data_IF_513716038838
#
_entry.id   IF_513716038838
#
_cell.length_a   1.000
_cell.length_b   1.000
_cell.length_c   1.000
_cell.angle_alpha   90.00
_cell.angle_beta   90.00
_cell.angle_gamma   90.00
#
_symmetry.space_group_name_H-M   'P 1'
#
loop_
_entity.id
_entity.type
_entity.pdbx_description
1 polymer ?
#
# COMPACT_ATOMS: atom_id res chain seq x y z
N UNK A 1 -17.19 -8.30 -17.44
CA UNK A 1 -15.86 -7.30 -16.75
C UNK A 1 -15.49 -8.85 -15.64
N UNK A 2 -14.84 -9.42 -15.75
CA UNK A 2 -14.47 -10.31 -14.71
C UNK A 2 -13.74 -9.65 -13.06
N UNK A 3 -14.21 -9.79 -11.91
CA UNK A 3 -13.68 -9.28 -10.74
C UNK A 3 -12.59 -8.87 -10.72
N UNK A 4 -11.42 -9.57 -11.12
CA UNK A 4 -10.02 -8.87 -10.94
C UNK A 4 -9.96 -7.17 -11.58
N UNK A 5 -10.62 -7.17 -12.95
CA UNK A 5 -10.59 -6.54 -13.75
C UNK A 5 -11.19 -4.54 -12.92
N UNK A 6 -12.52 -5.21 -12.41
CA UNK A 6 -13.31 -3.82 -11.78
C UNK A 6 -12.24 -4.01 -10.44
N UNK A 7 -11.78 -4.75 -9.70
CA UNK A 7 -10.52 -4.36 -8.25
C UNK A 7 -9.66 -3.41 -8.62
N UNK A 8 -9.06 -4.02 -10.32
CA UNK A 8 -8.16 -2.79 -11.01
C UNK A 8 -8.51 -1.19 -11.38
N UNK A 9 -9.52 -1.50 -11.69
CA UNK A 9 -10.35 -0.21 -11.99
C UNK A 9 -10.53 0.63 -10.75
N UNK A 10 -11.46 0.30 -9.73
CA UNK A 10 -11.45 0.91 -8.79
C UNK A 10 -10.26 0.87 -7.99
N UNK A 11 -9.15 0.13 -8.27
CA UNK A 11 -8.03 1.00 -7.41
C UNK A 11 -7.52 2.02 -8.27
N UNK A 12 -7.58 1.85 -9.48
CA UNK A 12 -6.92 3.29 -10.50
C UNK A 12 -8.11 4.65 -10.44
N UNK A 13 -9.16 4.29 -9.85
CA UNK A 13 -9.79 5.31 -9.95
C UNK A 13 -9.54 6.31 -8.79
N UNK A 14 -9.49 5.26 -7.20
CA UNK A 14 -8.93 5.52 -5.88
C UNK A 14 -7.82 6.44 -5.92
N UNK A 15 -7.13 6.17 -7.01
CA UNK A 15 -5.47 6.45 -6.91
C UNK A 15 -6.17 8.34 -7.78
N UNK A 16 -6.90 8.08 -8.79
CA UNK A 16 -6.54 9.53 -9.51
C UNK A 16 -7.57 10.68 -8.74
N UNK A 17 -8.67 10.20 -7.99
CA UNK A 17 -9.60 10.48 -7.34
C UNK A 17 -8.88 11.33 -5.98
N UNK A 18 -7.83 10.71 -5.60
CA UNK A 18 -6.63 11.26 -4.33
C UNK A 18 -6.15 12.60 -4.77
N UNK A 19 -5.91 12.67 -6.13
CA UNK A 19 -5.05 13.83 -6.57
C UNK A 19 -6.06 15.19 -5.98
N UNK A 20 -4.89 16.14 -5.78
CA UNK A 20 -5.67 17.60 -5.24
C UNK A 20 -6.09 18.11 -6.19
N UNK A 21 -6.00 17.76 -7.71
CA UNK A 21 -6.39 18.73 -8.86
C UNK A 21 -7.90 17.85 -9.60
N UNK A 22 -8.07 17.57 -8.80
CA UNK A 22 -9.38 16.26 -9.71
C UNK A 22 -10.60 16.96 -10.32
N UNK A 23 -10.29 17.27 -12.05
CA UNK A 23 -11.87 17.16 -12.23
C UNK A 23 -13.17 17.29 -12.40
N UNK A 24 -14.32 18.10 -12.76
CA UNK A 24 -15.22 17.76 -12.73
C UNK A 24 -15.56 16.82 -13.91
N UNK A 25 -14.63 16.62 -14.71
CA UNK A 25 -15.09 15.49 -16.46
C UNK A 25 -14.06 14.22 -15.85
N UNK A 26 -13.08 14.12 -14.90
CA UNK A 26 -12.59 12.93 -14.25
C UNK A 26 -14.11 12.44 -13.20
N UNK A 27 -14.48 13.50 -12.16
CA UNK A 27 -15.63 13.23 -11.48
C UNK A 27 -16.72 12.44 -11.99
N UNK A 28 -17.10 13.13 -13.19
CA UNK A 28 -18.30 12.62 -14.08
C UNK A 28 -18.26 11.13 -14.30
N UNK A 29 -16.87 11.28 -15.43
CA UNK A 29 -16.12 9.91 -15.38
C UNK A 29 -16.42 8.94 -14.41
N UNK A 30 -16.07 9.06 -13.09
CA UNK A 30 -15.80 8.33 -12.46
C UNK A 30 -17.28 7.40 -11.82
N UNK A 31 -18.50 8.63 -11.90
CA UNK A 31 -20.03 8.36 -11.80
C UNK A 31 -20.40 7.83 -12.62
N UNK A 32 -20.24 7.80 -13.75
CA UNK A 32 -20.51 7.02 -14.86
C UNK A 32 -20.23 5.94 -14.98
N UNK A 33 -19.05 5.63 -14.33
CA UNK A 33 -18.17 4.37 -13.90
C UNK A 33 -18.76 3.51 -13.33
N UNK A 34 -19.27 4.45 -12.11
CA UNK A 34 -20.04 3.35 -10.74
C UNK A 34 -21.79 3.12 -11.28
N UNK A 35 -22.07 4.02 -12.29
CA UNK A 35 -23.13 4.01 -12.79
C UNK A 35 -23.50 2.66 -13.21
N UNK A 36 -22.45 2.08 -14.38
CA UNK A 36 -22.50 1.28 -15.70
C UNK A 36 -22.69 -0.25 -15.13
N UNK A 37 -22.20 -0.68 -13.91
CA UNK A 37 -22.60 -1.56 -13.06
C UNK A 37 -22.17 -1.63 -12.12
N UNK A 38 -23.49 -1.85 -11.01
CA UNK A 38 -23.08 -2.43 -9.44
C UNK A 38 -21.93 -2.92 -8.84
N UNK A 39 -21.46 -3.51 -9.63
CA UNK A 39 -20.00 -4.40 -8.73
C UNK A 39 -19.30 -3.11 -8.72
N UNK A 40 -19.17 -2.25 -9.40
CA UNK A 40 -18.29 -1.41 -9.58
C UNK A 40 -18.10 0.04 -8.17
N UNK A 41 -19.54 0.08 -7.54
CA UNK A 41 -19.84 1.06 -6.54
C UNK A 41 -19.24 -0.08 -5.62
N UNK A 42 -19.64 -1.41 -5.50
CA UNK A 42 -19.47 -1.95 -4.14
C UNK A 42 -17.63 -2.42 -4.04
N UNK A 43 -17.14 -2.58 -5.53
CA UNK A 43 -15.46 -2.43 -5.31
C UNK A 43 -15.23 -1.13 -4.98
N UNK A 44 -15.35 -0.15 -5.05
CA UNK A 44 -15.56 0.98 -4.63
C UNK A 44 -15.38 1.13 -2.47
N UNK A 45 -16.80 0.98 -2.76
CA UNK A 45 -16.67 0.93 -0.94
C UNK A 45 -16.01 -0.03 -0.41
N UNK A 46 -15.84 -1.35 -0.54
CA UNK A 46 -15.14 -2.21 -0.06
C UNK A 46 -13.73 -1.73 -0.17
N UNK A 47 -13.15 -1.35 -0.84
CA UNK A 47 -11.64 -0.96 -1.00
C UNK A 47 -11.59 0.29 -0.17
N UNK A 48 -12.54 1.69 -0.11
CA UNK A 48 -12.16 2.78 1.11
C UNK A 48 -12.88 2.15 2.40
N UNK A 49 -13.35 1.05 2.25
CA UNK A 49 -13.69 0.55 3.98
C UNK A 49 -12.50 -0.21 4.47
N UNK A 50 -11.85 -0.46 3.75
CA UNK A 50 -10.18 -1.53 4.01
C UNK A 50 -9.12 0.01 4.42
N UNK A 51 -9.25 1.00 3.44
CA UNK A 51 -8.39 2.18 3.82
C UNK A 51 -8.81 3.04 5.20
N UNK A 52 -10.06 3.16 5.52
CA UNK A 52 -10.72 3.32 6.63
C UNK A 52 -10.06 2.84 7.61
N UNK A 53 -10.37 1.70 7.67
CA UNK A 53 -9.77 0.42 9.07
C UNK A 53 -8.40 1.37 9.15
N UNK A 54 -7.43 0.95 8.41
CA UNK A 54 -6.40 1.37 8.74
C UNK A 54 -5.86 2.81 9.07
N UNK A 55 -6.71 3.86 8.82
CA UNK A 55 -6.84 5.19 9.39
C UNK A 55 -7.06 5.11 10.94
N UNK A 56 -7.85 3.82 11.68
CA UNK A 56 -9.01 4.04 13.39
C UNK A 56 -7.46 2.89 13.50
N UNK A 57 -6.52 2.90 13.52
CA UNK A 57 -5.31 1.96 13.71
C UNK A 57 -4.52 3.22 14.32
N UNK A 58 -4.01 2.84 15.81
CA UNK A 58 -2.99 3.42 16.47
C UNK A 58 -1.78 3.54 15.80
N UNK A 59 -1.14 4.84 15.27
CA UNK A 59 0.09 4.79 14.56
C UNK A 59 1.56 4.00 15.72
N UNK A 60 1.36 4.47 16.75
CA UNK A 60 2.52 3.44 17.34
C UNK A 60 2.73 2.16 17.03
N UNK A 61 1.68 1.72 17.96
CA UNK A 61 1.86 0.08 17.60
C UNK A 61 1.89 -0.47 15.76
N UNK A 62 0.97 0.09 15.13
CA UNK A 62 1.42 0.08 13.67
C UNK A 62 2.45 0.30 13.34
N UNK A 63 3.20 1.18 13.34
CA UNK A 63 4.72 1.15 12.89
C UNK A 63 5.69 0.77 13.77
N UNK A 64 5.80 -0.15 15.05
CA UNK A 64 6.29 -1.10 15.44
C UNK A 64 5.88 -2.32 14.64
N UNK A 65 4.58 -3.19 14.63
CA UNK A 65 4.14 -4.15 13.57
C UNK A 65 4.87 -3.98 12.02
N UNK A 66 4.86 -2.86 11.72
CA UNK A 66 5.34 -2.66 10.28
C UNK A 66 6.84 -3.06 9.78
N UNK A 67 7.69 -2.12 11.03
CA UNK A 67 8.54 -2.21 11.29
C UNK A 67 9.66 -3.63 11.18
N UNK A 68 8.59 -4.36 11.80
CA UNK A 68 9.06 -5.76 12.27
C UNK A 68 8.89 -6.38 11.10
N UNK A 69 7.71 -6.34 10.67
CA UNK A 69 7.62 -7.35 8.87
C UNK A 69 8.15 -7.01 8.34
N UNK A 70 8.49 -5.44 7.75
CA UNK A 70 9.91 -5.34 6.93
C UNK A 70 11.76 -5.24 7.63
N UNK A 71 11.70 -5.80 8.76
CA UNK A 71 12.93 -5.94 9.10
C UNK A 71 13.85 -6.98 8.81
N UNK A 72 14.79 -6.55 8.23
CA UNK A 72 15.85 -7.22 7.34
C UNK A 72 16.30 -8.73 8.43
N UNK A 73 15.83 -9.59 8.20
CA UNK A 73 16.60 -10.72 9.36
C UNK A 73 18.01 -10.96 8.80
N UNK A 74 18.42 -10.20 10.04
CA UNK A 74 20.47 -10.54 10.35
C UNK A 74 20.03 -11.95 9.93
N UNK A 75 20.72 -12.93 9.32
CA UNK A 75 21.93 -13.67 9.65
C UNK A 75 22.26 -13.92 11.09
N UNK A 76 21.83 -15.16 12.22
CA UNK A 76 22.74 -15.12 13.10
C UNK A 76 24.06 -15.43 13.12
N UNK A 77 24.42 -15.40 11.98
CA UNK A 77 25.59 -16.22 11.63
C UNK A 77 27.09 -15.14 11.34
N UNK A 78 26.77 -13.79 11.78
CA UNK A 78 28.13 -12.94 11.55
C UNK A 78 28.44 -12.46 12.68
N UNK A 79 28.65 -13.16 13.76
CA UNK A 79 29.15 -12.30 15.26
C UNK A 79 30.63 -13.61 15.14
N UNK A 80 31.25 -14.06 14.25
CA UNK A 80 32.60 -14.69 13.94
C UNK A 80 33.82 -14.35 13.19
N UNK A 81 34.07 -13.51 13.07
CA UNK A 81 34.90 -12.41 11.77
C UNK A 81 35.14 -11.16 12.42
N UNK A 82 36.32 -10.71 12.41
CA UNK A 82 37.56 -10.98 13.00
C UNK A 82 38.73 -10.03 14.32
N UNK A 83 39.38 -11.22 14.91
CA UNK A 83 40.24 -10.68 15.32
C UNK A 83 41.53 -11.30 14.98
N UNK A 84 41.89 -10.62 13.67
CA UNK A 84 43.68 -10.96 13.21
C UNK A 84 43.14 -10.14 11.81
N UNK A 85 44.37 -9.07 11.72
CA UNK A 85 45.07 -8.26 11.05
C UNK A 85 45.99 -6.78 11.27
N UNK A 86 46.55 -6.78 12.14
CA UNK A 86 47.43 -5.76 11.95
C UNK A 86 48.72 -6.64 12.17
N UNK A 87 49.19 -7.10 11.08
CA UNK A 87 51.19 -6.95 10.89
C UNK A 87 50.94 -7.22 9.20
N UNK A 88 51.92 -5.97 8.46
CA UNK A 88 52.38 -5.80 7.51
C UNK A 88 51.46 -4.59 6.41
N UNK A 89 52.03 -3.33 7.08
CA UNK A 89 52.82 -2.78 6.03
C UNK A 89 52.72 -0.80 6.29
N UNK A 90 54.22 -0.29 6.27
CA UNK A 90 54.33 0.93 5.91
C UNK A 90 54.92 0.91 7.77
#
# INVERSE_FOLDING_TARGET
MNSEQIIQQAANWLTRLHDEDVSDAERQAFNAWCQADPRHAVAIERMRSLWGSFDSVPARPASLALSRAFAPRRPRAAQVVGLLGVMLCG
#
